data_IF_523586272781
#
_entry.id   IF_523586272781
#
_cell.length_a   1.000
_cell.length_b   1.000
_cell.length_c   1.000
_cell.angle_alpha   90.00
_cell.angle_beta   90.00
_cell.angle_gamma   90.00
#
_symmetry.space_group_name_H-M   'P 1'
#
loop_
_entity.id
_entity.type
_entity.pdbx_description
1 polymer ?
#
# COMPACT_ATOMS: atom_id res chain seq x y z
N UNK A 1 23.24 11.01 3.89
CA UNK A 1 23.87 9.69 3.72
C UNK A 1 23.13 9.29 5.50
N UNK A 2 21.87 8.76 5.01
CA UNK A 2 21.14 8.38 5.85
C UNK A 2 21.72 6.55 6.25
N UNK A 3 22.47 6.02 6.86
CA UNK A 3 22.80 4.58 7.37
C UNK A 3 21.55 4.24 7.20
N UNK A 4 21.53 2.98 6.14
CA UNK A 4 20.46 2.19 5.55
C UNK A 4 20.12 1.15 7.19
N UNK A 5 21.13 1.07 7.80
CA UNK A 5 20.77 0.60 9.26
C UNK A 5 20.08 1.13 10.28
N UNK A 6 18.84 1.75 9.69
CA UNK A 6 18.22 2.80 10.65
C UNK A 6 16.78 2.53 9.90
N UNK A 7 16.37 1.90 8.72
CA UNK A 7 15.17 1.46 8.23
C UNK A 7 14.92 0.13 8.60
N UNK A 8 13.72 0.27 8.80
CA UNK A 8 12.95 -0.72 9.12
C UNK A 8 11.22 -0.53 8.72
N UNK A 9 10.57 -1.51 8.57
CA UNK A 9 9.15 -1.76 7.91
C UNK A 9 8.19 -2.35 9.32
N UNK A 10 7.36 -1.62 10.61
CA UNK A 10 6.92 -1.99 11.26
C UNK A 10 5.17 -1.40 11.06
N UNK A 11 4.26 -2.11 10.31
CA UNK A 11 2.87 -1.92 10.31
C UNK A 11 1.79 -2.31 11.67
N UNK A 12 1.57 -2.18 12.87
CA UNK A 12 1.48 -2.49 13.59
C UNK A 12 -0.25 -3.48 13.11
N UNK A 13 -1.11 -3.25 11.89
CA UNK A 13 -2.16 -3.90 11.39
C UNK A 13 -1.39 -4.64 10.44
N UNK A 14 -0.61 -4.92 9.84
CA UNK A 14 0.11 -6.31 9.48
C UNK A 14 0.86 -7.12 10.37
N UNK A 15 0.56 -6.94 11.53
CA UNK A 15 0.95 -7.77 12.56
C UNK A 15 -0.16 -8.39 12.83
N UNK A 16 -1.51 -7.96 13.03
CA UNK A 16 -3.04 -8.10 13.36
C UNK A 16 -3.40 -9.22 12.77
N UNK A 17 -3.76 -10.13 12.96
CA UNK A 17 -4.73 -11.21 11.99
C UNK A 17 -6.00 -10.96 11.64
N UNK A 18 -6.31 -11.10 10.22
CA UNK A 18 -7.06 -10.92 9.99
C UNK A 18 -8.59 -10.34 10.22
N UNK A 19 -8.74 -11.14 10.92
CA UNK A 19 -9.81 -11.06 11.80
C UNK A 19 -9.91 -9.96 12.99
N UNK A 20 -8.74 -9.94 13.44
CA UNK A 20 -8.73 -8.17 14.29
C UNK A 20 -8.47 -7.07 13.14
N UNK A 21 -8.00 -7.37 12.73
CA UNK A 21 -7.72 -6.35 11.43
C UNK A 21 -9.59 -5.76 10.97
N UNK A 22 -10.03 -6.97 10.15
CA UNK A 22 -11.25 -6.32 10.42
C UNK A 22 -12.65 -5.97 11.50
N UNK A 23 -12.11 -6.23 12.61
CA UNK A 23 -12.71 -5.82 13.58
C UNK A 23 -12.47 -4.22 13.73
N UNK A 24 -11.30 -3.99 14.16
CA UNK A 24 -10.51 -2.37 13.74
C UNK A 24 -10.54 -1.47 13.11
N UNK A 25 -11.09 -2.03 11.85
CA UNK A 25 -11.82 -1.33 10.67
C UNK A 25 -13.58 -1.12 10.81
N UNK A 26 -13.81 -2.25 11.26
CA UNK A 26 -15.48 -2.40 11.54
C UNK A 26 -15.73 -0.75 12.59
N UNK A 27 -15.07 -1.29 14.02
CA UNK A 27 -15.40 -0.39 15.07
C UNK A 27 -15.07 0.88 14.25
N UNK A 28 -13.75 1.59 14.26
CA UNK A 28 -13.45 2.85 13.49
C UNK A 28 -14.83 3.42 12.65
N UNK A 29 -15.31 2.44 11.78
CA UNK A 29 -16.27 2.64 10.79
C UNK A 29 -17.55 2.87 11.57
N UNK A 30 -17.97 2.31 12.42
CA UNK A 30 -19.00 2.06 13.31
C UNK A 30 -18.74 3.71 13.88
N UNK A 31 -17.92 3.77 15.13
CA UNK A 31 -17.66 4.97 15.46
C UNK A 31 -17.81 6.76 14.88
N UNK A 32 -17.11 6.26 13.55
CA UNK A 32 -17.32 7.80 12.83
C UNK A 32 -18.95 7.79 12.28
N UNK A 33 -19.78 6.80 12.09
CA UNK A 33 -20.83 6.85 11.33
C UNK A 33 -21.51 7.23 12.40
N UNK A 34 -21.46 6.75 13.84
CA UNK A 34 -22.46 6.78 15.43
C UNK A 34 -21.95 8.40 15.47
N UNK A 35 -20.94 8.60 15.56
CA UNK A 35 -20.01 10.45 16.11
C UNK A 35 -20.89 11.14 14.97
N UNK A 36 -21.11 10.96 13.55
CA UNK A 36 -21.49 11.86 12.21
C UNK A 36 -22.95 12.04 12.86
N UNK A 37 -24.26 10.69 13.17
CA UNK A 37 -25.69 10.74 12.96
C UNK A 37 -25.36 11.17 14.51
N UNK A 38 -24.90 11.39 15.52
CA UNK A 38 -24.73 11.96 17.03
C UNK A 38 -24.61 13.33 16.32
N UNK A 39 -23.89 13.57 15.64
CA UNK A 39 -23.36 15.05 15.63
C UNK A 39 -24.59 16.15 14.68
N UNK A 40 -25.07 15.44 13.66
CA UNK A 40 -26.52 15.70 13.32
C UNK A 40 -27.45 15.99 14.33
N UNK A 41 -28.16 15.05 14.75
CA UNK A 41 -29.03 14.87 15.83
C UNK A 41 -28.76 15.95 16.84
N UNK A 42 -27.87 16.05 17.16
CA UNK A 42 -27.44 16.82 18.44
C UNK A 42 -27.75 18.68 17.15
N UNK A 43 -27.40 19.07 16.15
CA UNK A 43 -27.86 20.19 15.79
C UNK A 43 -28.92 20.37 15.21
N UNK A 44 -29.63 19.43 15.43
CA UNK A 44 -32.01 19.44 15.33
C UNK A 44 -32.62 19.80 16.69
N UNK A 45 -31.82 19.70 17.46
CA UNK A 45 -31.80 19.89 18.84
C UNK A 45 -32.27 21.72 19.26
N UNK A 46 -33.40 21.58 19.93
CA UNK A 46 -33.87 23.25 20.82
C UNK A 46 -33.03 22.82 21.64
N UNK A 47 -32.26 22.30 22.49
CA UNK A 47 -31.41 22.93 23.33
C UNK A 47 -30.16 23.90 23.14
N UNK A 48 -29.87 24.49 23.46
CA UNK A 48 -29.11 25.67 22.32
C UNK A 48 -27.45 24.90 22.90
N UNK A 49 -27.47 24.59 24.12
CA UNK A 49 -25.72 23.97 24.70
C UNK A 49 -25.63 22.76 23.32
N UNK A 50 -26.41 21.97 23.82
CA UNK A 50 -27.01 20.43 22.66
C UNK A 50 -26.45 20.72 20.90
N UNK A 51 -27.17 21.66 20.41
CA UNK A 51 -26.62 22.17 19.08
C UNK A 51 -25.23 22.75 19.43
N UNK A 52 -24.53 23.62 20.20
CA UNK A 52 -23.54 24.12 20.27
C UNK A 52 -22.28 22.76 19.87
N UNK A 53 -23.03 21.82 21.10
CA UNK A 53 -21.94 20.27 21.08
C UNK A 53 -21.78 19.27 19.58
N UNK A 54 -23.30 19.78 19.07
CA UNK A 54 -23.27 19.03 17.95
C UNK A 54 -22.42 19.58 16.41
N UNK A 55 -22.16 20.99 16.60
CA UNK A 55 -21.22 21.95 15.62
C UNK A 55 -19.88 21.59 16.04
N UNK A 56 -19.43 21.01 17.30
CA UNK A 56 -18.18 21.24 17.60
C UNK A 56 -17.82 19.67 17.21
N UNK A 57 -18.67 18.78 17.66
CA UNK A 57 -18.40 17.47 17.01
C UNK A 57 -18.48 16.51 15.77
N UNK A 58 -19.24 17.83 14.65
CA UNK A 58 -19.40 18.02 13.23
C UNK A 58 -17.62 18.45 12.92
N UNK A 59 -17.65 19.53 13.41
CA UNK A 59 -16.19 20.03 13.09
C UNK A 59 -15.38 19.26 13.51
N UNK A 60 -15.21 18.67 14.29
CA UNK A 60 -14.06 17.54 14.61
C UNK A 60 -14.05 16.12 13.78
N UNK A 61 -15.31 15.99 13.65
CA UNK A 61 -15.37 15.20 12.37
C UNK A 61 -14.90 15.53 10.75
N UNK A 62 -15.57 16.60 10.48
CA UNK A 62 -14.63 17.17 9.49
C UNK A 62 -13.15 17.20 9.21
N UNK A 63 -13.03 17.34 9.93
CA UNK A 63 -11.27 18.03 10.67
C UNK A 63 -10.81 16.71 10.45
N UNK A 64 -10.80 15.71 11.29
CA UNK A 64 -10.36 14.56 11.05
C UNK A 64 -10.53 13.65 9.76
N UNK A 65 -11.55 14.29 8.60
CA UNK A 65 -11.94 13.44 7.46
C UNK A 65 -10.80 14.12 6.55
N UNK A 66 -10.65 15.69 6.58
CA UNK A 66 -9.89 16.07 6.02
C UNK A 66 -8.53 16.25 6.36
N UNK A 67 -8.35 16.39 7.50
CA UNK A 67 -6.89 16.73 7.90
C UNK A 67 -5.98 15.46 7.74
N UNK A 68 -6.66 14.46 7.92
CA UNK A 68 -5.99 12.91 7.52
C UNK A 68 -5.82 12.80 5.79
N UNK A 69 -6.41 13.94 4.52
CA UNK A 69 -6.17 13.43 3.30
C UNK A 69 -5.09 14.75 3.15
N UNK A 70 -4.67 16.10 3.76
CA UNK A 70 -3.94 16.68 3.16
C UNK A 70 -2.74 16.93 4.34
N UNK A 71 -2.78 16.15 5.96
CA UNK A 71 -0.98 15.83 6.11
C UNK A 71 -0.36 14.55 4.76
N UNK A 72 -1.15 13.65 4.19
CA UNK A 72 -0.51 13.24 3.08
C UNK A 72 0.61 13.64 2.22
N UNK A 73 0.25 15.04 1.72
CA UNK A 73 1.20 16.21 1.27
C UNK A 73 2.36 16.57 2.06
N UNK A 74 3.65 16.42 1.69
CA UNK A 74 4.97 16.55 1.92
C UNK A 74 5.20 16.29 2.95
N UNK A 75 5.53 15.02 3.60
CA UNK A 75 6.33 14.26 4.63
C UNK A 75 7.60 14.28 4.16
N UNK A 76 8.37 14.51 4.41
CA UNK A 76 10.33 14.88 4.06
C UNK A 76 10.34 13.55 4.56
N UNK A 77 11.21 12.41 4.16
CA UNK A 77 11.70 11.50 4.62
C UNK A 77 12.79 11.99 5.68
N UNK A 78 13.22 11.02 7.10
CA UNK A 78 14.22 11.71 8.13
C UNK A 78 14.91 10.38 8.13
N UNK A 79 14.23 9.21 8.38
CA UNK A 79 14.84 8.20 8.99
C UNK A 79 13.96 6.96 9.69
N UNK A 80 13.61 5.84 9.87
CA UNK A 80 13.11 4.91 10.66
C UNK A 80 11.88 4.38 9.97
N UNK A 81 10.93 4.21 10.48
CA UNK A 81 9.71 3.06 10.27
C UNK A 81 8.96 3.36 9.32
N UNK A 82 8.94 2.72 8.26
CA UNK A 82 8.47 2.94 6.21
C UNK A 82 7.46 3.03 6.91
N UNK A 83 6.84 2.61 7.81
CA UNK A 83 5.14 2.27 7.79
C UNK A 83 4.58 3.67 7.66
N UNK A 84 5.73 4.56 8.26
CA UNK A 84 4.52 5.99 8.39
C UNK A 84 5.07 6.93 7.33
N UNK A 85 5.64 6.00 6.28
CA UNK A 85 6.33 7.01 4.70
C UNK A 85 5.73 6.06 3.69
N UNK A 86 4.38 5.63 4.13
CA UNK A 86 3.85 5.08 2.75
C UNK A 86 2.37 5.87 2.38
N UNK A 87 1.78 5.60 1.18
CA UNK A 87 0.22 6.16 1.17
C UNK A 87 -0.83 5.43 1.86
N UNK A 88 -1.77 6.05 1.90
CA UNK A 88 -3.09 4.45 2.48
C UNK A 88 -2.90 3.90 1.44
N UNK A 89 -3.31 3.70 0.13
CA UNK A 89 -3.55 2.60 -0.85
C UNK A 89 -2.61 1.53 -0.75
N UNK A 90 -0.73 1.81 -0.73
CA UNK A 90 -0.03 1.13 -0.25
C UNK A 90 -0.46 -0.10 0.95
N UNK A 91 -0.31 0.73 2.00
CA UNK A 91 -0.76 0.07 2.93
C UNK A 91 -2.25 -0.78 2.70
N UNK A 92 -3.18 -0.44 2.16
CA UNK A 92 -4.66 -1.73 2.18
C UNK A 92 -3.65 -2.25 0.84
N UNK A 93 -3.04 -2.41 -0.02
CA UNK A 93 -2.84 -3.34 -1.42
C UNK A 93 -1.67 -4.15 -0.41
N UNK A 94 -0.69 -4.29 0.63
CA UNK A 94 0.05 -4.89 1.31
C UNK A 94 -0.74 -5.98 2.49
N UNK A 95 -1.84 -5.41 3.05
CA UNK A 95 -3.11 -5.88 3.76
C UNK A 95 -3.72 -7.20 2.94
N UNK A 96 -4.77 -6.70 1.93
CA UNK A 96 -5.21 -7.21 1.24
C UNK A 96 -4.40 -8.82 0.28
N UNK A 97 -3.16 -8.38 -0.28
CA UNK A 97 -2.16 -9.59 -0.57
C UNK A 97 -1.84 -10.21 0.50
N UNK A 98 -1.56 -9.70 1.81
CA UNK A 98 -1.55 -10.35 2.99
C UNK A 98 -2.81 -11.66 3.64
N UNK A 99 -3.88 -11.10 3.48
CA UNK A 99 -5.29 -11.32 3.83
C UNK A 99 -5.10 -12.49 2.78
N UNK A 100 -5.55 -12.15 1.72
CA UNK A 100 -5.41 -13.64 0.22
C UNK A 100 -4.61 -14.55 0.23
N UNK A 101 -3.50 -14.50 0.36
CA UNK A 101 -2.18 -15.51 0.53
C UNK A 101 -2.59 -16.21 1.94
N UNK A 102 -3.32 -15.38 2.72
CA UNK A 102 -3.22 -16.49 3.94
C UNK A 102 -4.93 -17.12 4.06
N UNK A 103 -5.82 -16.56 3.31
CA UNK A 103 -7.28 -17.31 2.86
C UNK A 103 -6.78 -18.19 1.69
N UNK A 104 -6.29 -18.11 0.55
CA UNK A 104 -6.04 -18.59 -0.38
C UNK A 104 -5.24 -19.67 -1.20
N UNK A 105 -4.32 -19.20 -0.21
CA UNK A 105 -2.84 -20.01 -0.11
C UNK A 105 -2.33 -19.23 -1.60
N UNK A 106 -0.81 -19.17 -1.46
CA UNK A 106 0.10 -18.88 -2.32
C UNK A 106 0.54 -18.01 -2.09
N UNK A 107 2.02 -17.32 -2.75
CA UNK A 107 2.68 -16.38 -2.11
C UNK A 107 2.40 -14.67 -2.19
N UNK A 108 2.37 -14.77 -1.16
CA UNK A 108 2.19 -13.15 -0.93
C UNK A 108 2.72 -11.91 -1.83
N UNK A 109 3.93 -11.88 -2.31
CA UNK A 109 4.40 -11.42 -3.31
C UNK A 109 3.67 -11.35 -4.43
N UNK A 110 3.03 -12.68 -4.85
CA UNK A 110 2.21 -12.66 -6.42
C UNK A 110 1.03 -12.03 -6.18
N UNK A 111 0.15 -12.21 -5.06
CA UNK A 111 -1.19 -11.33 -5.01
C UNK A 111 -0.87 -10.50 -4.49
N UNK A 112 0.62 -9.49 -4.09
CA UNK A 112 0.54 -8.22 -3.94
C UNK A 112 0.43 -7.45 -5.84
N UNK A 113 1.73 -8.36 -6.21
CA UNK A 113 1.96 -7.99 -7.65
C UNK A 113 0.28 -8.02 -8.20
N UNK A 114 -0.85 -9.33 -8.43
CA UNK A 114 -1.91 -9.11 -8.65
C UNK A 114 -2.66 -7.71 -8.26
N UNK A 115 -2.29 -7.12 -7.12
CA UNK A 115 -3.25 -6.04 -6.61
C UNK A 115 -2.66 -4.98 -7.32
N UNK A 116 -1.34 -4.80 -7.15
CA UNK A 116 -0.41 -3.41 -7.81
C UNK A 116 -0.85 -3.31 -9.12
N UNK A 117 -0.99 -4.16 -9.80
CA UNK A 117 -1.38 -3.90 -11.86
C UNK A 117 -2.92 -3.58 -11.66
N UNK A 118 -3.56 -3.42 -11.18
CA UNK A 118 -5.07 -2.99 -10.33
C UNK A 118 -5.07 -1.44 -10.23
N UNK A 119 -4.00 -1.10 -9.69
CA UNK A 119 -4.10 0.43 -9.48
C UNK A 119 -3.49 1.24 -10.84
N UNK A 120 -3.86 2.49 -10.47
CA UNK A 120 -2.83 3.18 -11.34
C UNK A 120 -2.08 3.45 -11.42
N UNK A 121 -1.25 3.68 -11.08
CA UNK A 121 0.28 3.36 -10.87
C UNK A 121 0.81 2.23 -11.44
N UNK A 122 0.20 0.78 -10.92
CA UNK A 122 0.89 -0.12 -11.68
C UNK A 122 0.29 -0.26 -13.18
N UNK A 123 -0.46 -0.25 -13.42
CA UNK A 123 -0.86 -0.02 -14.97
C UNK A 123 -0.05 0.92 -15.74
N UNK A 124 0.09 2.00 -15.42
CA UNK A 124 1.28 3.31 -15.93
C UNK A 124 2.62 2.73 -15.96
N UNK A 125 2.52 2.02 -14.60
CA UNK A 125 4.13 0.90 -15.29
C UNK A 125 4.29 -0.50 -15.90
N UNK A 126 2.87 -0.86 -15.91
CA UNK A 126 3.52 -2.00 -17.07
C UNK A 126 3.33 -1.21 -18.68
N UNK A 127 2.37 -0.24 -18.71
CA UNK A 127 2.25 0.46 -20.27
C UNK A 127 3.81 1.23 -20.23
N UNK A 128 4.11 1.79 -19.43
CA UNK A 128 5.83 1.92 -19.73
C UNK A 128 6.56 0.83 -20.46
N UNK A 129 6.77 -0.36 -19.51
CA UNK A 129 7.33 -1.75 -20.29
C UNK A 129 6.93 -2.11 -20.98
N UNK A 130 5.61 -1.62 -22.23
CA UNK A 130 4.79 -2.08 -23.11
C UNK A 130 4.37 -3.46 -23.16
N UNK A 131 4.41 -3.99 -21.59
CA UNK A 131 3.51 -4.66 -21.68
C UNK A 131 1.36 -5.05 -21.18
N UNK A 132 1.15 -5.80 -21.80
CA UNK A 132 -0.28 -5.63 -21.71
C UNK A 132 -0.93 -5.81 -20.11
N UNK A 133 -1.42 -5.25 -19.49
CA UNK A 133 -1.66 -5.62 -18.47
C UNK A 133 -2.98 -6.99 -17.93
N UNK A 134 -3.40 -7.55 -19.32
CA UNK A 134 -4.58 -8.59 -19.11
C UNK A 134 -3.35 -9.94 -19.16
N UNK A 135 -2.21 -9.41 -20.07
CA UNK A 135 -1.46 -10.87 -20.13
C UNK A 135 -0.69 -11.33 -18.88
N UNK A 136 -0.45 -9.71 -18.40
CA UNK A 136 0.54 -9.66 -17.52
C UNK A 136 -0.06 -10.02 -16.00
N UNK A 137 -1.64 -9.62 -15.97
CA UNK A 137 -2.58 -10.76 -15.25
C UNK A 137 -2.62 -12.15 -15.11
N UNK A 138 -2.83 -12.52 -16.43
CA UNK A 138 -2.94 -13.81 -16.75
C UNK A 138 -1.90 -15.10 -15.97
N UNK A 139 -0.57 -14.30 -16.54
CA UNK A 139 0.76 -14.61 -15.68
C UNK A 139 0.32 -14.92 -14.56
N UNK A 140 0.57 -13.77 -13.84
CA UNK A 140 0.26 -13.62 -12.18
C UNK A 140 -0.94 -14.83 -11.74
N UNK A 141 -1.85 -14.80 -12.19
CA UNK A 141 -2.96 -15.89 -12.02
C UNK A 141 -2.67 -17.36 -12.24
N UNK A 142 -1.80 -17.70 -13.66
CA UNK A 142 -1.55 -18.85 -13.33
C UNK A 142 -0.39 -19.41 -12.38
N UNK A 143 0.78 -18.59 -12.15
CA UNK A 143 1.45 -18.63 -11.03
C UNK A 143 0.66 -18.72 -9.53
N UNK A 144 0.11 -18.08 -9.25
CA UNK A 144 -1.18 -18.24 -7.88
C UNK A 144 -1.62 -19.48 -8.21
N UNK A 145 -1.86 -20.07 -9.17
CA UNK A 145 -3.04 -21.48 -9.29
C UNK A 145 -1.69 -22.38 -9.32
N UNK A 146 -0.27 -22.43 -9.69
CA UNK A 146 0.47 -23.57 -9.58
C UNK A 146 1.13 -23.62 -8.41
N UNK A 147 0.56 -22.61 -7.26
CA UNK A 147 1.12 -22.19 -5.39
C UNK A 147 -0.27 -22.29 -5.14
N UNK A 148 -1.40 -22.81 -4.90
CA UNK A 148 -2.44 -22.81 -3.43
C UNK A 148 -2.53 -23.87 -2.72
N UNK A 149 -1.69 -24.47 -2.68
CA UNK A 149 -1.23 -25.38 -1.67
C UNK A 149 -0.03 -25.04 -0.71
N UNK A 150 0.95 -23.64 -1.28
CA UNK A 150 1.65 -22.92 -0.58
C UNK A 150 1.03 -22.16 0.65
N UNK A 151 1.85 -22.46 1.89
CA UNK A 151 1.38 -21.52 3.23
C UNK A 151 2.12 -20.82 3.66
N UNK A 152 2.69 -19.71 3.30
CA UNK A 152 3.72 -19.04 3.65
C UNK A 152 3.38 -18.80 5.49
N UNK A 153 4.23 -18.41 6.20
CA UNK A 153 4.21 -17.76 7.86
C UNK A 153 3.95 -16.77 7.61
N UNK A 154 3.29 -16.35 8.85
CA UNK A 154 3.16 -14.57 9.52
C UNK A 154 4.37 -14.12 9.19
N UNK A 155 5.69 -14.26 9.55
CA UNK A 155 6.63 -14.07 9.87
C UNK A 155 7.97 -13.47 8.54
N UNK A 156 7.12 -14.33 7.58
CA UNK A 156 7.37 -14.97 6.31
C UNK A 156 7.24 -13.33 6.02
N UNK A 157 5.86 -13.46 5.44
CA UNK A 157 5.35 -11.88 4.75
C UNK A 157 5.60 -11.06 5.22
N UNK A 158 5.84 -10.73 6.60
CA UNK A 158 6.21 -9.56 7.37
C UNK A 158 7.27 -9.42 7.15
N UNK A 159 8.46 -10.39 7.13
CA UNK A 159 9.91 -10.10 6.43
C UNK A 159 9.84 -9.24 4.88
N UNK A 160 9.24 -10.24 4.13
CA UNK A 160 8.97 -9.66 2.79
C UNK A 160 8.28 -8.87 2.33
N UNK A 161 7.45 -8.16 3.25
CA UNK A 161 6.70 -6.78 3.19
C UNK A 161 7.86 -5.65 3.40
N UNK A 162 8.34 -6.08 4.56
CA UNK A 162 9.75 -4.80 4.97
C UNK A 162 10.98 -4.97 4.07
N UNK A 163 11.59 -6.35 3.31
CA UNK A 163 12.18 -6.14 2.40
C UNK A 163 12.02 -5.29 1.19
N UNK A 164 10.61 -5.22 0.66
CA UNK A 164 9.94 -5.27 -1.00
C UNK A 164 9.93 -3.06 -0.36
N UNK A 165 9.65 -2.83 1.05
CA UNK A 165 9.25 -1.54 1.71
C UNK A 165 10.69 -0.83 1.28
N UNK A 166 11.54 -1.33 1.78
CA UNK A 166 13.63 -0.50 1.89
C UNK A 166 13.50 -1.19 0.23
N UNK A 167 13.05 -1.96 -0.22
CA UNK A 167 13.57 -1.32 -1.60
C UNK A 167 12.76 -0.65 -2.87
N UNK A 168 11.81 -0.87 -2.26
CA UNK A 168 10.99 0.55 -2.91
C UNK A 168 11.58 1.87 -2.96
N UNK A 169 11.73 2.35 -1.51
CA UNK A 169 12.27 3.60 -0.53
C UNK A 169 13.84 3.61 -1.56
N UNK A 170 14.52 2.29 -1.59
CA UNK A 170 16.01 2.91 -1.81
C UNK A 170 16.34 2.75 -3.32
N UNK A 171 15.37 2.32 -4.33
CA UNK A 171 15.29 2.62 -5.81
C UNK A 171 14.61 3.92 -6.24
N UNK A 172 13.59 4.53 -5.55
CA UNK A 172 13.04 6.01 -6.02
C UNK A 172 14.39 6.61 -6.31
N UNK A 173 14.12 7.27 -7.21
CA UNK A 173 15.20 8.55 -7.76
C UNK A 173 14.83 9.49 -7.88
N UNK A 174 16.09 10.46 -7.15
CA UNK A 174 15.57 12.28 -7.10
C UNK A 174 15.05 12.59 -5.59
N UNK A 175 14.17 13.36 -5.18
CA UNK A 175 13.53 13.18 -3.56
C UNK A 175 12.39 12.08 -3.40
N UNK A 176 13.18 11.68 -2.21
CA UNK A 176 11.79 10.61 -1.59
C UNK A 176 10.80 11.33 -1.31
N UNK A 177 9.76 10.31 -1.80
CA UNK A 177 8.30 10.54 -1.73
C UNK A 177 7.64 9.59 -0.87
N UNK A 178 6.53 9.85 -0.12
CA UNK A 178 5.73 8.51 0.13
C UNK A 178 5.39 7.52 -0.26
N UNK A 179 5.82 6.48 0.02
CA UNK A 179 5.69 4.60 -1.07
C UNK A 179 4.32 4.41 -1.85
N UNK A 180 4.70 4.62 -2.96
CA UNK A 180 3.18 4.61 -3.90
C UNK A 180 3.08 2.68 -3.96
N UNK A 181 2.15 2.71 -5.05
CA UNK A 181 1.86 0.91 -5.63
C UNK A 181 3.09 0.87 -6.57
N UNK A 182 3.26 1.76 -7.62
CA UNK A 182 3.67 1.89 -8.35
C UNK A 182 5.49 1.93 -8.14
N UNK A 183 5.82 2.25 -6.68
CA UNK A 183 7.68 2.01 -6.38
C UNK A 183 7.23 0.78 -5.35
N UNK A 184 6.25 0.13 -5.46
CA UNK A 184 6.38 -1.06 -4.45
C UNK A 184 6.34 -2.34 -5.97
N UNK A 185 5.55 -1.72 -7.18
CA UNK A 185 5.80 -2.68 -8.46
C UNK A 185 7.46 -2.59 -8.96
N UNK A 186 8.01 -1.63 -8.97
CA UNK A 186 9.22 -1.60 -9.24
C UNK A 186 10.41 -2.23 -8.75
N UNK A 187 10.08 -2.17 -7.27
CA UNK A 187 11.10 -2.83 -6.23
C UNK A 187 10.18 -4.35 -6.16
N UNK A 188 9.59 -4.98 -7.04
CA UNK A 188 9.05 -6.33 -6.92
C UNK A 188 10.61 -7.19 -8.30
N UNK A 189 11.49 -6.11 -8.97
CA UNK A 189 11.99 -6.65 -10.03
C UNK A 189 13.28 -6.84 -9.25
N UNK A 190 13.81 -6.27 -8.34
CA UNK A 190 15.28 -6.27 -6.99
C UNK A 190 14.99 -7.45 -5.92
N UNK A 191 13.24 -7.78 -5.46
CA UNK A 191 13.39 -8.75 -5.21
C UNK A 191 14.14 -10.24 -5.43
N UNK A 192 14.64 -10.64 -3.82
CA UNK A 192 15.22 -11.78 -4.29
C UNK A 192 14.37 -13.11 -4.52
N UNK A 193 13.29 -13.43 -5.03
CA UNK A 193 12.59 -14.32 -4.82
C UNK A 193 11.88 -14.98 -6.49
N UNK A 194 12.66 -15.90 -6.38
CA UNK A 194 12.77 -16.94 -7.89
C UNK A 194 11.38 -16.74 -8.64
N UNK A 195 10.19 -16.60 -7.98
CA UNK A 195 8.53 -17.06 -8.48
C UNK A 195 8.42 -15.65 -9.11
N UNK A 196 8.64 -14.51 -8.32
CA UNK A 196 8.44 -12.88 -8.76
C UNK A 196 9.77 -12.95 -10.00
N UNK A 197 10.88 -13.50 -9.69
CA UNK A 197 11.69 -12.98 -11.16
C UNK A 197 11.12 -13.96 -11.86
N UNK A 198 10.62 -15.50 -12.09
CA UNK A 198 10.46 -16.11 -13.34
C UNK A 198 9.21 -15.20 -13.94
N UNK A 199 8.10 -15.04 -13.27
CA UNK A 199 6.98 -13.87 -13.49
C UNK A 199 7.70 -12.48 -14.63
N UNK A 200 8.39 -11.73 -13.63
CA UNK A 200 9.29 -10.49 -14.52
C UNK A 200 10.31 -10.94 -15.60
N UNK A 201 10.73 -12.10 -15.54
CA UNK A 201 11.64 -12.29 -16.92
C UNK A 201 10.61 -13.14 -18.06
N UNK A 202 9.91 -13.69 -18.00
CA UNK A 202 8.55 -14.23 -18.88
C UNK A 202 8.48 -12.89 -19.67
N UNK A 203 8.51 -11.51 -19.06
CA UNK A 203 8.09 -10.29 -19.68
C UNK A 203 9.48 -9.40 -20.52
N UNK A 204 10.30 -10.12 -20.02
CA UNK A 204 11.55 -9.57 -20.21
C UNK A 204 12.10 -8.47 -19.35
N UNK A 205 11.31 -8.07 -18.42
CA UNK A 205 11.74 -7.13 -17.47
C UNK A 205 12.67 -7.69 -16.68
N UNK A 206 14.03 -7.10 -16.98
CA UNK A 206 15.26 -6.77 -15.95
C UNK A 206 15.48 -5.12 -15.40
N UNK A 207 15.92 -5.24 -14.29
CA UNK A 207 16.27 -4.36 -13.45
C UNK A 207 16.60 -3.43 -14.38
N UNK A 208 17.93 -3.34 -15.24
CA UNK A 208 18.02 -2.26 -16.31
C UNK A 208 16.67 -1.84 -17.34
N UNK A 209 16.09 -2.28 -17.40
CA UNK A 209 14.55 -1.93 -18.30
C UNK A 209 13.77 -1.34 -17.03
N UNK A 210 13.63 -1.67 -16.21
CA UNK A 210 13.27 -1.13 -14.95
C UNK A 210 13.77 0.32 -14.89
N UNK A 211 14.72 0.34 -14.79
CA UNK A 211 15.44 1.82 -14.60
C UNK A 211 15.01 2.70 -15.88
N UNK A 212 15.51 2.09 -16.98
CA UNK A 212 15.16 2.99 -18.38
C UNK A 212 13.72 3.19 -18.19
N UNK A 213 12.90 2.57 -18.19
CA UNK A 213 11.39 3.26 -18.06
C UNK A 213 11.18 4.17 -16.97
N UNK A 214 11.56 4.43 -15.87
CA UNK A 214 11.66 5.91 -14.92
C UNK A 214 12.71 6.80 -15.39
N UNK A 215 13.99 6.70 -15.35
CA UNK A 215 14.03 8.02 -15.89
C UNK A 215 13.69 8.85 -16.62
N UNK A 216 13.35 7.81 -18.11
CA UNK A 216 12.32 8.64 -19.36
C UNK A 216 11.31 9.85 -18.91
N UNK A 217 11.17 9.94 -17.30
CA UNK A 217 9.99 10.78 -16.90
C UNK A 217 10.25 11.95 -16.34
N UNK A 218 11.12 11.58 -15.01
CA UNK A 218 11.84 12.69 -14.25
C UNK A 218 12.53 13.62 -15.08
N UNK A 219 13.01 13.86 -16.68
CA UNK A 219 13.50 14.77 -17.53
C UNK A 219 12.15 15.65 -17.88
N UNK A 220 10.99 15.30 -17.88
CA UNK A 220 10.04 16.17 -18.48
C UNK A 220 9.17 17.22 -17.75
N UNK A 221 9.40 16.96 -16.46
CA UNK A 221 8.94 17.92 -15.29
C UNK A 221 9.73 18.76 -14.84
N UNK A 222 10.59 19.79 -15.38
CA UNK A 222 11.58 20.77 -15.25
C UNK A 222 10.92 21.92 -16.10
#
# INVERSE_FOLDING_TARGET
MHRQSELYFEDPLLKLGMGTRLWVKSAKSIVNIVSLVSGLVMIFSDAKQVFYLGILLLTFFLYNLLFTKLLGVGRTFSGGNLASFMDGETRELLQRASDRSTLMGGSFLLHLTRELIETIGGEEVLRKLSVGKEEFAGQVERHLSEEKHLLETKAWRLKKAEELMIKALTTQAGERHPISPADLLRAMVYMENERVQRLFNTFGITESVMENSYKYNSGHAR
#
